data_IF_021421224134
#
_entry.id   IF_021421224134
#
_cell.length_a   1.000
_cell.length_b   1.000
_cell.length_c   1.000
_cell.angle_alpha   90.00
_cell.angle_beta   90.00
_cell.angle_gamma   90.00
#
_symmetry.space_group_name_H-M   'P 1'
#
loop_
_entity.id
_entity.type
_entity.pdbx_description
1 polymer ?
#
# COMPACT_ATOMS: atom_id res chain seq x y z
N UNK A 1 20.21 -12.79 9.95
CA UNK A 1 19.01 -13.37 9.68
C UNK A 1 17.90 -12.38 8.77
N UNK A 2 18.59 -11.94 7.77
CA UNK A 2 17.92 -11.37 6.97
C UNK A 2 16.53 -12.15 6.65
N UNK A 3 15.16 -11.65 7.19
CA UNK A 3 14.25 -12.23 6.85
C UNK A 3 13.78 -11.94 5.24
N UNK A 4 14.11 -12.91 4.54
CA UNK A 4 13.91 -12.98 3.16
C UNK A 4 12.02 -12.72 3.40
N UNK A 5 12.04 -11.17 2.90
CA UNK A 5 10.22 -10.61 2.50
C UNK A 5 9.78 -11.04 0.95
N UNK A 6 9.66 -12.66 1.25
CA UNK A 6 8.80 -13.24 0.50
C UNK A 6 8.00 -12.70 0.06
N UNK A 7 7.76 -12.00 -1.48
CA UNK A 7 6.96 -11.36 -2.22
C UNK A 7 5.13 -12.03 -1.43
N UNK A 8 4.63 -10.81 -0.84
CA UNK A 8 2.95 -10.85 -0.47
C UNK A 8 2.44 -10.99 -1.79
N UNK A 9 1.96 -12.51 -2.42
CA UNK A 9 1.14 -12.52 -3.79
C UNK A 9 -0.44 -11.75 -3.09
N UNK A 10 -0.37 -10.57 -3.68
CA UNK A 10 -1.43 -9.93 -3.38
C UNK A 10 -2.58 -9.83 -4.57
N UNK A 11 -3.68 -10.29 -4.80
CA UNK A 11 -4.53 -10.56 -5.47
C UNK A 11 -5.37 -9.28 -5.72
N UNK A 12 -5.75 -8.29 -6.85
CA UNK A 12 -6.39 -7.28 -6.70
C UNK A 12 -6.82 -6.84 -8.15
N UNK A 13 -8.08 -6.51 -8.46
CA UNK A 13 -8.16 -6.02 -9.87
C UNK A 13 -7.82 -4.99 -10.54
N UNK A 14 -7.69 -5.27 -12.06
CA UNK A 14 -6.80 -4.77 -12.80
C UNK A 14 -6.91 -2.97 -12.35
N UNK A 15 -8.58 -2.30 -12.54
CA UNK A 15 -8.38 -0.87 -12.15
C UNK A 15 -8.34 -0.46 -10.83
N UNK A 16 -7.94 -1.60 -9.83
CA UNK A 16 -7.00 -0.65 -7.94
C UNK A 16 -5.53 -1.08 -8.86
N UNK A 17 -4.98 -2.04 -9.25
CA UNK A 17 -3.38 -1.89 -9.62
C UNK A 17 -3.04 -0.71 -10.53
N UNK A 18 -3.61 -0.09 -11.27
CA UNK A 18 -3.56 0.52 -12.62
C UNK A 18 -3.68 2.48 -11.61
N UNK A 19 -4.79 2.58 -10.44
CA UNK A 19 -4.80 3.46 -10.02
C UNK A 19 -3.54 3.63 -9.05
N UNK A 20 -2.78 2.39 -8.53
CA UNK A 20 -1.75 2.55 -7.36
C UNK A 20 -0.61 2.90 -8.28
N UNK A 21 -0.91 2.26 -8.89
CA UNK A 21 0.91 2.25 -10.08
C UNK A 21 0.75 4.07 -10.22
N UNK A 22 -0.58 4.81 -11.34
CA UNK A 22 -0.42 6.10 -11.47
C UNK A 22 0.00 6.74 -9.88
N UNK A 23 -0.37 6.49 -8.86
CA UNK A 23 0.15 7.38 -7.84
C UNK A 23 1.58 6.72 -7.37
N UNK A 24 1.74 5.76 -7.50
CA UNK A 24 3.54 5.56 -6.85
C UNK A 24 4.62 6.27 -7.79
N UNK A 25 3.73 6.43 -9.08
CA UNK A 25 4.97 7.07 -10.24
C UNK A 25 4.80 8.71 -9.70
N UNK A 26 3.68 9.08 -9.76
CA UNK A 26 3.28 10.92 -9.44
C UNK A 26 4.33 10.86 -7.88
N UNK A 27 4.07 10.16 -6.80
CA UNK A 27 4.73 10.19 -5.44
C UNK A 27 6.36 9.61 -5.60
N UNK A 28 6.92 9.99 -6.64
CA UNK A 28 8.10 8.85 -6.86
C UNK A 28 8.38 7.50 -5.87
N UNK A 29 7.73 6.29 -5.59
CA UNK A 29 7.65 5.27 -4.80
C UNK A 29 7.51 4.14 -5.86
N UNK A 30 8.20 3.25 -5.68
CA UNK A 30 7.93 1.80 -5.94
C UNK A 30 6.40 1.81 -5.73
N UNK A 31 5.89 0.55 -6.96
CA UNK A 31 4.22 0.21 -6.85
C UNK A 31 4.15 -0.78 -5.06
N UNK A 32 4.97 -1.64 -4.62
CA UNK A 32 5.19 -2.14 -3.35
C UNK A 32 4.91 -0.92 -2.33
N UNK A 33 6.03 0.17 -2.51
CA UNK A 33 6.17 1.30 -1.39
C UNK A 33 5.01 2.00 -1.32
N UNK A 34 4.41 2.15 -2.29
CA UNK A 34 2.98 3.07 -2.35
C UNK A 34 1.80 2.13 -1.70
N UNK A 35 1.66 0.78 -2.14
CA UNK A 35 0.86 -0.10 -1.50
C UNK A 35 0.91 0.03 0.14
N UNK A 36 2.17 -0.61 0.38
CA UNK A 36 2.46 -0.46 2.14
C UNK A 36 2.28 1.10 2.81
N UNK A 37 2.36 2.31 2.13
CA UNK A 37 2.31 3.55 2.76
C UNK A 37 0.61 4.04 2.86
N UNK A 38 -0.35 3.50 1.84
CA UNK A 38 -1.91 3.50 1.63
C UNK A 38 -2.51 3.03 2.75
N UNK A 39 -1.90 1.07 2.93
CA UNK A 39 -2.02 0.59 3.89
C UNK A 39 -1.92 1.10 5.51
N UNK A 40 -0.58 1.72 5.75
CA UNK A 40 -0.12 2.37 6.69
C UNK A 40 -1.36 3.61 7.01
N UNK A 41 -1.67 4.28 5.82
CA UNK A 41 -2.12 5.63 6.24
C UNK A 41 -4.07 4.91 6.28
N UNK A 42 -4.45 4.18 6.06
CA UNK A 42 -5.97 3.68 6.35
C UNK A 42 -6.17 3.38 7.22
N UNK A 43 -5.33 2.32 7.90
CA UNK A 43 -5.18 1.78 9.40
C UNK A 43 -4.94 3.12 10.34
N UNK A 44 -4.00 3.85 10.28
CA UNK A 44 -3.82 5.19 11.00
C UNK A 44 -5.20 5.86 10.94
N UNK A 45 -6.12 5.86 9.99
CA UNK A 45 -6.64 6.81 9.86
C UNK A 45 -8.31 5.93 10.22
N UNK A 46 -8.38 4.80 10.56
CA UNK A 46 -9.50 4.42 11.43
C UNK A 46 -9.07 4.26 12.60
N UNK A 47 -7.78 3.89 13.01
CA UNK A 47 -7.89 4.07 14.70
C UNK A 47 -7.84 5.55 15.12
N UNK A 48 -7.58 6.46 14.69
CA UNK A 48 -7.84 8.16 14.68
C UNK A 48 -9.95 8.21 14.95
N UNK A 49 -10.37 7.50 14.15
CA UNK A 49 -11.88 7.21 14.08
C UNK A 49 -12.34 6.50 15.27
N UNK A 50 -12.10 5.32 15.54
CA UNK A 50 -12.22 4.59 16.58
C UNK A 50 -11.79 5.48 18.08
N UNK A 51 -11.03 6.41 18.23
CA UNK A 51 -10.74 6.92 19.66
C UNK A 51 -11.51 7.94 20.22
N UNK A 52 -13.09 8.24 19.31
CA UNK A 52 -14.23 9.06 19.60
C UNK A 52 -15.22 8.72 20.46
#
# INVERSE_FOLDING_TARGET
MDQERAPFGLRMSEALKQKVREFAEKNGRSLNREIIYRLEQAYKAEAALHNE
#
